data_IF_199802065731
#
_entry.id   IF_199802065731
#
_cell.length_a   1.000
_cell.length_b   1.000
_cell.length_c   1.000
_cell.angle_alpha   90.00
_cell.angle_beta   90.00
_cell.angle_gamma   90.00
#
_symmetry.space_group_name_H-M   'P 1'
#
loop_
_entity.id
_entity.type
_entity.pdbx_description
1 polymer ?
#
# COMPACT_ATOMS: atom_id res chain seq x y z
N UNK A 1 -32.46 3.67 -10.83
CA UNK A 1 -32.00 2.43 -9.78
C UNK A 1 -30.64 3.20 -9.34
N UNK A 2 -31.17 3.26 -8.06
CA UNK A 2 -29.88 3.45 -6.87
C UNK A 2 -28.93 2.61 -6.99
N UNK A 3 -27.33 2.58 -7.58
CA UNK A 3 -26.23 2.02 -7.22
C UNK A 3 -26.52 2.29 -5.77
N UNK A 4 -26.24 0.91 -5.07
CA UNK A 4 -25.56 1.07 -3.72
C UNK A 4 -24.35 1.25 -3.75
N UNK A 5 -24.18 2.54 -2.79
CA UNK A 5 -22.44 2.21 -2.89
C UNK A 5 -21.76 1.63 -2.30
N UNK A 6 -20.86 0.87 -2.75
CA UNK A 6 -20.12 -0.06 -2.08
C UNK A 6 -19.39 -0.11 -0.53
N UNK A 7 -19.51 -0.80 0.10
CA UNK A 7 -19.15 0.06 0.98
C UNK A 7 -17.65 0.60 1.26
N UNK A 8 -17.20 1.43 2.18
CA UNK A 8 -16.45 2.07 2.12
C UNK A 8 -15.54 1.62 3.29
N UNK A 9 -14.44 1.16 3.40
CA UNK A 9 -13.55 0.91 4.64
C UNK A 9 -12.53 2.01 4.77
N UNK A 10 -12.00 3.01 4.14
CA UNK A 10 -11.16 4.09 3.99
C UNK A 10 -12.20 5.39 3.47
N UNK A 11 -12.19 6.43 3.84
CA UNK A 11 -12.14 7.83 3.74
C UNK A 11 -11.70 8.72 3.62
N UNK A 12 -11.31 9.48 2.99
CA UNK A 12 -10.12 10.62 3.06
C UNK A 12 -11.16 11.71 2.33
N UNK A 13 -11.76 12.86 3.30
CA UNK A 13 -12.83 13.96 2.68
C UNK A 13 -11.89 15.24 2.89
N UNK A 14 -11.79 15.97 1.69
CA UNK A 14 -10.81 17.34 1.63
C UNK A 14 -9.72 17.16 2.69
N UNK A 15 -8.94 16.41 3.13
CA UNK A 15 -7.66 16.00 3.82
C UNK A 15 -6.73 17.21 3.14
N UNK A 16 -6.47 18.30 4.29
CA UNK A 16 -5.14 18.81 3.58
C UNK A 16 -3.91 18.81 4.80
N UNK A 17 -2.40 18.65 4.61
CA UNK A 17 -1.24 18.42 5.18
C UNK A 17 -0.06 18.94 4.87
N UNK A 18 0.63 19.46 6.29
CA UNK A 18 1.92 19.97 6.09
C UNK A 18 2.83 19.41 7.11
N UNK A 19 3.76 18.98 6.53
CA UNK A 19 5.08 18.95 7.42
C UNK A 19 4.96 19.93 8.49
N UNK A 20 5.03 21.00 8.20
CA UNK A 20 5.90 22.92 8.41
C UNK A 20 4.81 23.37 7.81
N UNK A 21 4.34 24.76 8.74
CA UNK A 21 3.12 25.90 8.75
C UNK A 21 3.63 26.41 7.18
N UNK A 22 4.41 26.10 6.62
CA UNK A 22 4.71 26.94 5.44
C UNK A 22 4.26 26.30 3.96
N UNK A 23 4.37 25.41 3.76
CA UNK A 23 3.49 24.66 2.50
C UNK A 23 3.07 23.48 2.81
N UNK A 24 1.57 23.64 2.09
CA UNK A 24 0.73 22.39 2.58
C UNK A 24 1.46 21.40 1.10
N UNK A 25 1.90 20.08 1.77
CA UNK A 25 2.00 19.11 1.34
C UNK A 25 1.08 18.01 0.63
N UNK A 26 -0.27 18.08 0.49
CA UNK A 26 -1.45 17.46 0.54
C UNK A 26 -2.74 18.53 0.72
N UNK A 27 -3.43 18.57 -0.28
CA UNK A 27 -4.39 19.99 -0.54
C UNK A 27 -5.54 19.27 -1.09
N UNK A 28 -6.78 19.33 -0.10
CA UNK A 28 -7.99 19.49 0.09
C UNK A 28 -8.35 17.71 -0.88
N UNK A 29 -7.28 16.66 -0.48
CA UNK A 29 -7.19 15.70 -1.18
C UNK A 29 -8.76 14.65 -0.40
N UNK A 30 -9.02 14.23 -1.65
CA UNK A 30 -10.09 13.22 -1.46
C UNK A 30 -10.59 12.00 -2.24
N UNK A 31 -10.70 11.04 -1.28
CA UNK A 31 -10.28 9.22 -1.91
C UNK A 31 -11.11 8.64 -1.11
N UNK A 32 -11.48 6.82 -1.49
CA UNK A 32 -12.24 6.30 -0.84
C UNK A 32 -11.73 4.41 -1.01
N UNK A 33 -11.10 4.25 0.08
CA UNK A 33 -11.29 2.81 -0.93
C UNK A 33 -12.44 1.88 -0.23
N UNK A 34 -13.35 0.44 -1.22
CA UNK A 34 -13.93 -0.05 -0.79
C UNK A 34 -13.41 -1.48 -0.05
N UNK A 35 -14.17 -2.58 0.11
CA UNK A 35 -13.90 -3.83 0.72
C UNK A 35 -13.09 -4.49 -0.65
N UNK A 36 -12.43 -5.14 0.03
CA UNK A 36 -11.25 -6.66 -0.78
C UNK A 36 -10.75 -5.27 -2.22
N UNK A 37 -10.85 -3.99 -1.94
CA UNK A 37 -10.27 -3.34 -3.32
C UNK A 37 -8.63 -3.49 -3.88
N UNK A 38 -8.31 -3.88 -4.60
CA UNK A 38 -6.52 -3.52 -4.50
C UNK A 38 -6.25 -2.10 -5.30
N UNK A 39 -5.63 -0.95 -4.80
CA UNK A 39 -5.76 -0.04 -4.95
C UNK A 39 -4.00 0.37 -5.21
N UNK A 40 -3.54 0.82 -6.54
CA UNK A 40 -2.34 1.40 -6.63
C UNK A 40 -2.45 2.68 -6.44
N UNK A 41 -1.56 3.23 -5.51
CA UNK A 41 -0.95 4.95 -5.31
C UNK A 41 -0.24 5.09 -6.38
N UNK A 42 -0.23 5.97 -7.51
CA UNK A 42 0.94 5.88 -8.40
C UNK A 42 1.61 7.39 -8.38
N UNK A 43 2.36 7.58 -8.67
CA UNK A 43 2.91 9.21 -9.11
C UNK A 43 5.09 9.04 -8.74
N UNK A 44 4.94 10.50 -8.80
CA UNK A 44 6.98 10.30 -8.94
C UNK A 44 6.72 10.46 -7.59
N UNK A 45 8.45 10.63 -7.45
CA UNK A 45 9.00 10.81 -6.16
C UNK A 45 8.98 12.09 -5.69
N UNK A 46 8.45 12.19 -4.31
CA UNK A 46 7.86 13.30 -4.07
C UNK A 46 6.28 13.76 -3.82
N UNK A 47 5.82 12.74 -4.97
CA UNK A 47 4.42 13.28 -4.91
C UNK A 47 3.16 13.12 -4.13
N UNK A 48 3.79 13.06 -2.77
CA UNK A 48 3.29 12.32 -1.50
C UNK A 48 2.22 11.10 -1.45
N UNK A 49 2.58 9.98 -1.89
CA UNK A 49 1.77 8.90 -2.07
C UNK A 49 2.36 8.49 -0.40
N UNK A 50 3.90 8.62 0.41
CA UNK A 50 3.72 7.83 1.48
C UNK A 50 2.71 8.75 2.43
N UNK A 51 3.06 10.33 2.56
CA UNK A 51 1.90 10.96 3.34
C UNK A 51 0.77 10.26 3.08
N UNK A 52 0.11 10.37 2.21
CA UNK A 52 -1.18 9.70 2.20
C UNK A 52 -1.43 8.20 2.69
N UNK A 53 -0.50 7.34 2.58
CA UNK A 53 -0.78 6.11 3.43
C UNK A 53 0.02 6.24 4.40
N UNK A 54 0.42 7.29 5.41
CA UNK A 54 0.94 7.78 6.83
C UNK A 54 -0.98 8.31 7.08
N UNK A 55 -1.17 9.07 6.44
CA UNK A 55 -3.15 9.82 6.61
C UNK A 55 -3.65 8.29 6.85
N UNK A 56 -3.67 7.79 5.83
CA UNK A 56 -4.85 6.83 5.85
C UNK A 56 -4.90 5.94 7.10
N UNK A 57 -3.54 5.68 7.31
CA UNK A 57 -3.00 4.41 8.27
C UNK A 57 -3.64 5.44 9.96
N UNK A 58 -3.52 6.90 10.01
CA UNK A 58 -3.49 7.48 11.11
C UNK A 58 -2.01 8.03 11.96
N UNK A 59 -1.33 7.30 11.37
CA UNK A 59 0.24 7.78 11.50
C UNK A 59 0.30 9.29 11.68
N UNK A 60 -0.31 10.11 10.38
CA UNK A 60 -0.44 11.07 10.52
C UNK A 60 -1.62 12.02 10.43
N UNK A 61 -1.92 13.23 11.38
CA UNK A 61 -3.08 13.56 11.64
C UNK A 61 -3.65 14.79 10.25
N UNK A 62 -4.39 14.93 9.83
CA UNK A 62 -4.75 16.04 9.11
C UNK A 62 -4.98 17.32 9.70
N UNK A 63 -4.26 18.02 8.91
CA UNK A 63 -4.37 19.75 9.32
C UNK A 63 -6.06 20.26 9.63
N UNK A 64 -6.70 19.53 8.09
CA UNK A 64 -7.81 20.19 7.57
C UNK A 64 -8.18 18.84 7.26
N UNK A 65 -9.59 18.69 6.77
CA UNK A 65 -10.86 17.70 6.49
C UNK A 65 -10.77 16.37 7.81
N UNK A 66 -11.34 15.38 7.36
CA UNK A 66 -11.56 14.13 8.20
C UNK A 66 -10.78 13.06 7.23
N UNK A 67 -10.52 12.18 8.21
CA UNK A 67 -10.55 10.86 7.61
C UNK A 67 -11.55 9.78 8.54
N UNK A 68 -11.80 8.63 7.33
CA UNK A 68 -12.73 7.76 8.32
C UNK A 68 -12.56 6.85 7.81
N UNK A 69 -12.20 5.75 8.74
CA UNK A 69 -12.45 4.33 9.05
C UNK A 69 -13.92 3.33 9.47
N UNK A 70 -14.22 2.63 8.39
CA UNK A 70 -15.41 1.97 8.64
C UNK A 70 -16.62 2.98 9.24
N UNK A 71 -16.98 3.72 8.44
CA UNK A 71 -17.38 5.09 8.81
C UNK A 71 -17.42 5.84 10.27
N UNK A 72 -16.53 5.83 10.83
CA UNK A 72 -15.78 6.03 12.35
C UNK A 72 -14.83 7.26 12.19
N UNK A 73 -14.69 8.09 12.62
CA UNK A 73 -13.49 8.52 12.46
C UNK A 73 -12.23 7.93 12.73
N UNK A 74 -11.23 7.90 12.02
CA UNK A 74 -9.55 7.43 12.22
C UNK A 74 -9.05 7.60 13.62
N UNK A 75 -9.25 8.96 13.90
CA UNK A 75 -8.59 9.45 15.07
C UNK A 75 -9.39 9.38 16.16
N UNK A 76 -10.09 8.77 16.71
CA UNK A 76 -11.92 8.09 17.55
C UNK A 76 -11.08 6.82 17.91
N UNK A 77 -10.48 6.10 17.29
CA UNK A 77 -9.87 4.60 17.18
C UNK A 77 -8.50 5.17 18.48
N UNK A 78 -8.60 4.09 19.88
CA UNK A 78 -7.43 3.48 20.65
C UNK A 78 -6.61 3.38 19.37
N UNK A 79 -4.87 2.93 19.78
CA UNK A 79 -4.01 2.54 18.96
C UNK A 79 -4.11 1.21 18.93
N UNK A 80 -4.11 0.61 19.81
CA UNK A 80 -3.97 -0.83 19.60
C UNK A 80 -5.69 -1.37 18.68
N UNK A 81 -6.78 -0.79 19.01
CA UNK A 81 -7.68 -1.24 17.84
C UNK A 81 -7.69 -0.61 16.50
N UNK A 82 -7.24 0.41 16.33
CA UNK A 82 -6.58 0.84 14.97
C UNK A 82 -5.41 -0.14 14.28
N UNK A 83 -4.57 -0.43 15.42
CA UNK A 83 -3.72 -1.69 14.26
C UNK A 83 -4.53 -2.45 14.22
N UNK A 84 -5.37 -3.32 15.05
CA UNK A 84 -6.32 -4.49 14.53
C UNK A 84 -6.70 -4.14 13.48
N UNK A 85 -7.45 -2.87 12.71
CA UNK A 85 -7.78 -2.80 11.63
C UNK A 85 -6.61 -2.47 10.47
N UNK A 86 -6.22 -1.69 10.68
CA UNK A 86 -4.98 -1.30 9.72
C UNK A 86 -3.26 -1.91 9.34
N UNK A 87 -2.91 -2.34 8.75
CA UNK A 87 -1.49 -2.98 8.91
C UNK A 87 -0.75 -1.61 8.23
N UNK A 88 0.47 -1.21 8.38
CA UNK A 88 1.35 -0.27 7.75
C UNK A 88 2.55 -0.97 7.69
N UNK A 89 3.04 -1.06 5.72
CA UNK A 89 4.44 -0.86 5.91
C UNK A 89 4.75 -0.08 5.28
N UNK A 90 6.08 0.68 6.17
CA UNK A 90 6.51 1.70 5.42
C UNK A 90 7.99 1.74 4.29
N UNK A 91 8.29 2.72 3.54
CA UNK A 91 8.85 2.27 2.71
C UNK A 91 10.43 2.02 3.05
N UNK A 92 10.85 2.73 4.37
CA UNK A 92 12.58 2.36 4.96
C UNK A 92 12.10 1.64 6.17
N UNK A 93 12.92 0.05 6.11
CA UNK A 93 13.40 -0.21 6.88
C UNK A 93 14.57 0.18 7.99
N UNK A 94 14.93 0.66 7.98
CA UNK A 94 16.12 0.92 8.63
C UNK A 94 16.19 0.52 10.28
N UNK A 95 16.33 -0.83 10.88
CA UNK A 95 15.33 -1.32 11.61
C UNK A 95 17.23 -2.31 12.12
N UNK A 96 17.90 -1.96 12.89
CA UNK A 96 19.19 -2.63 13.61
C UNK A 96 18.85 -2.77 14.88
N UNK A 97 17.83 -4.20 15.07
CA UNK A 97 17.71 -4.93 16.59
C UNK A 97 18.07 -5.75 16.75
N UNK A 98 18.76 -6.78 17.55
CA UNK A 98 19.07 -8.09 17.95
C UNK A 98 17.91 -9.46 18.26
N UNK A 99 17.09 -8.79 17.17
CA UNK A 99 15.96 -9.92 17.14
C UNK A 99 15.86 -10.97 16.13
N UNK A 100 15.70 -11.92 16.23
CA UNK A 100 15.42 -13.41 15.13
C UNK A 100 14.38 -12.77 14.32
N UNK A 101 13.93 -13.15 13.48
CA UNK A 101 13.09 -12.90 12.06
C UNK A 101 11.93 -13.19 12.89
N UNK A 102 11.72 -14.54 13.86
CA UNK A 102 10.61 -14.81 14.03
C UNK A 102 10.23 -14.50 15.30
N UNK A 103 10.84 -13.38 16.23
CA UNK A 103 10.38 -12.46 17.22
C UNK A 103 9.98 -11.56 16.69
N UNK A 104 10.59 -10.77 15.46
CA UNK A 104 9.92 -9.81 15.06
C UNK A 104 8.60 -10.03 14.11
N UNK A 105 8.53 -10.76 13.46
CA UNK A 105 7.67 -11.07 12.92
C UNK A 105 6.33 -11.19 13.98
N UNK A 106 6.51 -11.97 15.20
CA UNK A 106 5.48 -11.60 16.58
C UNK A 106 5.58 -10.39 16.93
N UNK A 107 6.01 -9.42 16.80
CA UNK A 107 5.38 -8.47 17.27
C UNK A 107 4.30 -7.97 16.54
N UNK A 108 4.04 -8.11 15.33
CA UNK A 108 2.51 -7.90 14.52
C UNK A 108 1.49 -8.68 15.01
N UNK A 109 1.66 -8.96 16.08
CA UNK A 109 0.83 -9.81 17.07
C UNK A 109 0.38 -8.76 18.83
N UNK A 110 1.23 -7.88 18.90
CA UNK A 110 1.31 -6.94 19.55
C UNK A 110 -0.45 -6.18 19.89
N UNK A 111 -1.07 -6.01 19.11
CA UNK A 111 -2.18 -5.27 19.36
C UNK A 111 -3.67 -6.41 20.23
N UNK A 112 -3.32 -7.53 19.85
CA UNK A 112 -4.03 -8.53 20.75
C UNK A 112 -3.67 -9.18 22.15
N UNK A 113 -4.63 -9.25 22.65
CA UNK A 113 -4.54 -10.37 23.82
C UNK A 113 -4.82 -11.92 23.49
N UNK A 114 -5.66 -12.30 22.50
CA UNK A 114 -6.19 -13.28 21.69
C UNK A 114 -5.52 -12.83 20.12
N UNK A 115 -4.62 -14.14 19.94
CA UNK A 115 -4.03 -13.91 18.64
C UNK A 115 -4.88 -14.19 17.39
N UNK A 116 -4.85 -13.64 16.02
CA UNK A 116 -5.89 -13.81 14.81
C UNK A 116 -5.15 -15.68 14.52
N UNK A 117 -6.04 -15.63 13.13
CA UNK A 117 -5.99 -17.43 13.14
C UNK A 117 -4.23 -17.10 12.62
N UNK A 118 -4.06 -16.18 11.98
CA UNK A 118 -2.52 -16.49 11.12
C UNK A 118 -1.65 -16.58 11.58
N UNK A 119 -0.69 -17.62 12.18
CA UNK A 119 0.80 -17.84 12.75
C UNK A 119 2.04 -17.35 12.63
N UNK A 120 2.71 -17.33 13.34
CA UNK A 120 3.96 -16.40 12.83
C UNK A 120 4.96 -17.77 11.88
N UNK A 121 4.65 -18.95 12.05
CA UNK A 121 5.02 -19.69 11.08
C UNK A 121 4.23 -20.10 9.29
N UNK A 122 2.96 -19.62 9.60
CA UNK A 122 2.34 -19.38 8.53
C UNK A 122 2.69 -17.91 7.59
N UNK A 123 2.74 -17.27 8.36
CA UNK A 123 2.99 -16.14 7.79
C UNK A 123 5.00 -15.81 6.88
N UNK A 124 5.68 -16.83 7.80
CA UNK A 124 6.98 -16.71 7.21
C UNK A 124 6.94 -17.71 6.30
N UNK A 125 6.51 -18.70 6.00
CA UNK A 125 5.80 -19.74 5.02
C UNK A 125 5.68 -18.88 3.71
N UNK A 126 4.55 -18.13 4.00
CA UNK A 126 4.53 -17.16 2.89
C UNK A 126 5.01 -16.39 2.10
N UNK A 127 6.19 -15.72 2.66
CA UNK A 127 6.75 -14.96 2.09
C UNK A 127 8.44 -15.84 2.36
N UNK A 128 8.40 -16.81 2.21
CA UNK A 128 9.46 -18.10 1.74
C UNK A 128 10.70 -17.94 2.69
N UNK A 129 10.30 -17.72 4.37
CA UNK A 129 11.54 -17.32 5.26
C UNK A 129 11.28 -18.62 6.08
N UNK A 130 10.48 -19.40 5.94
CA UNK A 130 10.37 -21.19 7.32
C UNK A 130 11.40 -21.31 7.76
N UNK A 131 12.43 -21.51 6.33
CA UNK A 131 14.14 -21.82 6.86
C UNK A 131 14.78 -21.16 7.59
N UNK A 132 14.61 -19.72 7.72
CA UNK A 132 15.53 -18.69 8.79
C UNK A 132 14.75 -18.00 9.88
N UNK A 133 13.54 -18.84 10.55
CA UNK A 133 13.00 -18.17 11.65
C UNK A 133 13.92 -17.59 12.99
N UNK A 134 14.92 -18.43 12.67
CA UNK A 134 15.86 -18.07 14.09
C UNK A 134 16.81 -17.24 13.41
N UNK A 135 17.33 -17.23 12.60
CA UNK A 135 18.73 -15.78 11.47
C UNK A 135 18.22 -14.78 12.87
N UNK A 136 19.21 -13.64 12.79
CA UNK A 136 18.78 -12.28 13.42
C UNK A 136 18.56 -11.54 12.02
N UNK A 137 17.81 -10.47 12.56
CA UNK A 137 17.60 -9.49 11.39
C UNK A 137 18.59 -8.36 10.70
N UNK A 138 19.99 -8.64 11.71
CA UNK A 138 21.09 -8.59 11.61
C UNK A 138 21.81 -9.18 10.05
N UNK A 139 21.76 -9.99 9.76
CA UNK A 139 21.82 -10.74 8.72
C UNK A 139 21.72 -11.77 7.67
N UNK A 140 20.18 -11.11 7.89
CA UNK A 140 19.43 -10.99 6.41
C UNK A 140 20.19 -10.08 5.05
N UNK A 141 19.76 -9.91 4.10
CA UNK A 141 19.94 -9.41 2.97
C UNK A 141 18.79 -8.22 2.80
N UNK A 142 18.77 -7.27 2.43
CA UNK A 142 17.58 -6.51 2.13
C UNK A 142 16.34 -6.56 1.58
N UNK A 143 16.59 -7.59 0.56
CA UNK A 143 14.85 -8.40 0.25
C UNK A 143 14.19 -9.35 1.18
N UNK A 144 15.21 -10.25 2.14
CA UNK A 144 14.64 -10.92 3.75
C UNK A 144 14.14 -10.28 4.39
N UNK A 145 14.85 -9.00 4.80
CA UNK A 145 14.58 -7.93 5.68
C UNK A 145 13.15 -7.49 4.94
N UNK A 146 12.99 -7.31 3.85
CA UNK A 146 11.51 -6.54 3.64
C UNK A 146 10.57 -7.27 2.90
N UNK A 147 10.63 -8.88 3.05
CA UNK A 147 9.72 -9.75 3.21
C UNK A 147 9.74 -10.43 5.07
N UNK A 148 10.51 -9.81 5.94
CA UNK A 148 10.23 -10.19 7.03
C UNK A 148 8.98 -9.36 7.82
N UNK A 149 9.13 -8.02 7.32
CA UNK A 149 7.95 -7.05 7.83
C UNK A 149 6.91 -7.20 7.00
N UNK A 150 6.77 -7.84 5.66
CA UNK A 150 5.64 -8.29 5.57
C UNK A 150 4.96 -9.00 5.92
N UNK A 151 5.86 -10.40 6.54
CA UNK A 151 5.02 -11.16 7.46
C UNK A 151 4.70 -11.00 8.45
N UNK A 152 5.05 -9.67 9.22
CA UNK A 152 4.77 -8.93 10.52
C UNK A 152 3.54 -8.49 10.08
N UNK A 153 3.67 -7.41 8.73
CA UNK A 153 1.90 -7.02 8.59
C UNK A 153 1.21 -8.23 7.93
N UNK A 154 1.55 -9.29 7.57
CA UNK A 154 0.33 -10.20 7.73
C UNK A 154 -0.21 -10.95 8.64
N UNK A 155 0.55 -11.31 9.98
CA UNK A 155 0.47 -12.37 11.14
C UNK A 155 -0.15 -11.00 11.64
N UNK A 156 -0.14 -9.61 11.92
CA UNK A 156 -1.07 -8.86 12.39
C UNK A 156 -2.53 -8.80 11.46
N UNK A 157 -2.83 -9.44 11.28
CA UNK A 157 -4.38 -9.91 10.24
C UNK A 157 -5.45 -8.71 10.51
N UNK A 158 -4.85 -7.72 10.22
CA UNK A 158 -5.65 -6.11 9.62
C UNK A 158 -6.66 -6.57 8.21
N UNK A 159 -7.55 -5.79 8.09
CA UNK A 159 -8.77 -5.98 6.89
C UNK A 159 -8.37 -4.97 6.34
N UNK A 160 -7.15 -4.00 6.54
CA UNK A 160 -6.69 -2.84 5.26
C UNK A 160 -5.21 -3.22 5.24
N UNK A 161 -4.09 -3.62 4.32
CA UNK A 161 -2.84 -3.28 4.26
C UNK A 161 -2.54 -2.36 3.50
N UNK A 162 -1.92 -1.35 4.21
CA UNK A 162 -1.21 -0.22 3.66
C UNK A 162 0.27 -0.41 3.50
N UNK A 163 0.62 -0.34 2.27
CA UNK A 163 2.43 -0.80 1.65
C UNK A 163 2.70 0.42 1.26
N UNK A 164 3.81 0.71 1.44
CA UNK A 164 4.83 2.12 0.68
C UNK A 164 5.70 1.41 0.22
N UNK A 165 5.75 1.14 -1.20
CA UNK A 165 6.89 0.85 -2.15
C UNK A 165 7.71 -0.64 -1.88
N UNK A 166 6.24 -1.78 -1.11
CA UNK A 166 6.52 -2.96 -0.72
C UNK A 166 7.67 -3.69 -1.93
N UNK A 167 7.68 -3.48 -3.26
CA UNK A 167 8.37 -3.90 -3.91
C UNK A 167 9.98 -3.57 -4.18
N UNK A 168 10.42 -2.54 -3.66
CA UNK A 168 11.31 -2.22 -3.46
C UNK A 168 12.83 -2.82 -3.40
N UNK A 169 13.63 -2.75 -3.84
CA UNK A 169 14.80 -4.02 -3.64
C UNK A 169 14.64 -5.66 -3.36
N UNK A 170 13.30 -5.93 -3.74
CA UNK A 170 13.28 -7.29 -3.94
C UNK A 170 13.68 -7.57 -5.66
N UNK A 171 14.04 -8.97 -5.53
CA UNK A 171 14.11 -9.38 -7.03
C UNK A 171 12.99 -9.67 -7.53
N UNK A 172 13.01 -9.62 -9.13
CA UNK A 172 11.48 -9.92 -9.92
C UNK A 172 10.86 -11.08 -9.49
N UNK A 173 11.73 -12.38 -9.00
CA UNK A 173 10.91 -13.72 -8.51
C UNK A 173 10.07 -13.26 -7.36
N UNK A 174 10.96 -12.48 -6.69
CA UNK A 174 9.83 -12.28 -5.05
C UNK A 174 8.65 -10.92 -5.32
N UNK A 175 9.39 -9.72 -6.71
CA UNK A 175 8.28 -9.40 -6.60
C UNK A 175 6.50 -9.37 -7.53
N UNK A 176 6.71 -10.69 -8.22
CA UNK A 176 5.65 -11.45 -8.86
C UNK A 176 5.24 -12.18 -7.76
N UNK A 177 5.93 -13.24 -6.90
CA UNK A 177 5.79 -13.91 -5.61
C UNK A 177 4.59 -12.65 -4.81
N UNK A 178 5.05 -11.78 -4.49
CA UNK A 178 4.39 -10.77 -3.70
C UNK A 178 3.12 -10.32 -4.41
N UNK A 179 2.96 -9.99 -5.67
CA UNK A 179 1.63 -9.37 -5.87
C UNK A 179 0.74 -10.23 -6.28
N UNK A 180 1.06 -11.79 -6.57
CA UNK A 180 0.38 -12.92 -6.45
C UNK A 180 -0.28 -13.15 -4.77
N UNK A 181 0.97 -12.94 -3.98
CA UNK A 181 0.20 -13.15 -2.38
C UNK A 181 -0.62 -12.02 -2.35
N UNK A 182 -0.45 -11.43 -2.34
CA UNK A 182 -1.22 -9.96 -2.07
C UNK A 182 -2.37 -10.16 -2.52
N UNK A 183 -2.41 -10.78 -4.10
CA UNK A 183 -4.28 -10.84 -4.67
C UNK A 183 -5.14 -11.87 -4.36
N UNK A 184 -4.05 -13.04 -3.75
CA UNK A 184 -4.46 -13.99 -3.14
C UNK A 184 -5.38 -13.83 -1.91
N UNK A 185 -4.31 -13.04 -0.87
CA UNK A 185 -5.35 -12.27 -0.15
C UNK A 185 -6.61 -11.66 0.16
N UNK A 186 -6.52 -10.95 -1.20
CA UNK A 186 -7.57 -9.94 -1.37
C UNK A 186 -8.84 -10.70 -1.98
N UNK A 187 -8.50 -11.72 -2.84
CA UNK A 187 -9.97 -12.51 -3.15
C UNK A 187 -10.23 -13.69 -1.93
N UNK A 188 -9.63 -14.93 -1.35
CA UNK A 188 -10.02 -15.66 -0.20
C UNK A 188 -10.50 -15.00 1.09
N UNK A 189 -9.40 -13.64 1.53
CA UNK A 189 -9.57 -13.13 2.82
C UNK A 189 -10.41 -11.81 2.93
N UNK A 190 -10.52 -11.56 1.56
CA UNK A 190 -11.20 -10.18 1.49
C UNK A 190 -10.94 -9.09 2.01
N UNK A 191 -9.02 -9.11 2.23
CA UNK A 191 -8.31 -8.05 2.48
C UNK A 191 -8.28 -6.85 1.61
N UNK A 192 -8.75 -5.71 1.96
CA UNK A 192 -8.29 -4.07 1.14
C UNK A 192 -6.71 -3.96 0.91
N UNK A 193 -6.50 -3.86 -0.05
CA UNK A 193 -4.81 -3.29 0.01
C UNK A 193 -5.00 -1.69 -0.94
N UNK A 194 -3.56 -1.03 0.20
CA UNK A 194 -3.15 -0.20 -1.09
C UNK A 194 -1.76 0.12 -0.51
N UNK A 195 -1.32 0.67 -2.33
CA UNK A 195 0.09 -0.03 -2.47
C UNK A 195 0.63 1.20 -3.24
N UNK A 196 1.33 1.80 -3.01
CA UNK A 196 2.55 2.77 -3.12
C UNK A 196 3.52 1.96 -4.19
N UNK A 197 3.30 2.99 -5.33
CA UNK A 197 3.84 2.13 -6.87
C UNK A 197 4.88 3.39 -7.16
N UNK A 198 5.39 2.88 -8.07
CA UNK A 198 6.48 3.24 -9.12
C UNK A 198 5.98 2.61 -10.70
N UNK A 199 6.12 1.42 -10.78
CA UNK A 199 6.12 1.12 -12.04
C UNK A 199 4.71 0.39 -12.31
N UNK A 200 4.75 1.70 -13.53
CA UNK A 200 3.11 1.91 -14.35
C UNK A 200 2.69 0.59 -15.07
N UNK A 201 3.55 -0.31 -14.70
CA UNK A 201 3.27 -1.86 -16.15
C UNK A 201 2.30 -2.25 -14.69
N UNK A 202 3.10 -2.49 -13.06
CA UNK A 202 2.61 -3.22 -12.24
C UNK A 202 1.22 -3.03 -11.77
N UNK A 203 1.04 -1.69 -11.89
CA UNK A 203 -0.36 -0.44 -11.75
C UNK A 203 -1.20 -1.17 -12.89
N UNK A 204 -1.45 -1.32 -13.87
CA UNK A 204 -2.27 -2.16 -14.73
C UNK A 204 -2.75 -3.67 -14.28
N UNK A 205 -2.21 -4.20 -12.96
CA UNK A 205 -2.93 -5.14 -12.16
C UNK A 205 -3.68 -5.19 -11.09
N UNK A 206 -4.19 -3.77 -10.81
CA UNK A 206 -4.89 -3.25 -9.67
C UNK A 206 -5.78 -3.17 -10.36
N UNK A 207 -6.98 -3.27 -9.13
CA UNK A 207 -8.70 -3.10 -9.22
C UNK A 207 -9.05 -1.46 -9.64
N UNK A 208 -8.06 -0.47 -9.07
CA UNK A 208 -7.70 0.58 -9.22
C UNK A 208 -6.60 1.41 -9.04
N UNK A 209 -6.59 2.29 -9.59
CA UNK A 209 -5.43 3.12 -9.84
C UNK A 209 -5.62 4.82 -9.26
N UNK A 210 -4.97 5.65 -8.20
CA UNK A 210 -4.76 6.56 -7.85
C UNK A 210 -3.71 7.41 -8.54
N UNK A 211 -3.53 8.15 -9.08
CA UNK A 211 -1.93 9.00 -10.07
C UNK A 211 -2.21 10.11 -9.07
N UNK A 212 -1.05 10.48 -9.01
CA UNK A 212 -0.77 11.17 -7.57
C UNK A 212 0.31 12.18 -8.34
N UNK A 213 0.02 13.66 -8.36
CA UNK A 213 1.28 14.63 -8.36
C UNK A 213 1.10 15.80 -7.37
N UNK A 214 2.11 16.48 -7.11
CA UNK A 214 2.11 17.45 -6.02
C UNK A 214 1.09 17.48 -4.89
N UNK A 215 0.94 16.18 -4.40
CA UNK A 215 0.22 15.76 -3.34
C UNK A 215 -1.47 16.68 -3.36
N UNK A 216 -2.08 16.25 -4.98
CA UNK A 216 -3.10 16.35 -5.51
C UNK A 216 -2.94 15.04 -6.49
N UNK A 217 -4.75 14.58 -6.52
CA UNK A 217 -5.25 13.51 -7.58
C UNK A 217 -5.24 14.22 -9.04
N UNK A 218 -4.62 13.46 -9.69
CA UNK A 218 -4.97 13.70 -11.21
C UNK A 218 -6.05 13.01 -11.76
N UNK A 219 -6.08 11.60 -11.03
CA UNK A 219 -7.40 10.52 -11.64
C UNK A 219 -7.14 9.38 -11.26
N UNK A 220 -8.42 9.34 -10.63
CA UNK A 220 -8.81 8.06 -9.81
C UNK A 220 -9.72 7.03 -10.59
N UNK A 221 -9.70 5.73 -11.18
CA UNK A 221 -10.32 4.65 -11.81
C UNK A 221 -9.89 3.49 -12.00
N UNK A 222 -10.16 2.62 -12.81
CA UNK A 222 -9.58 1.68 -13.33
C UNK A 222 -8.16 1.55 -14.46
N UNK A 223 -7.04 0.95 -14.27
CA UNK A 223 -5.96 1.57 -15.00
C UNK A 223 -6.05 1.81 -16.05
N UNK A 224 -6.75 0.82 -17.08
CA UNK A 224 -7.06 1.31 -18.93
C UNK A 224 -7.94 3.00 -18.45
N UNK A 225 -8.74 3.42 -17.18
CA UNK A 225 -9.25 4.61 -17.41
C UNK A 225 -7.78 5.87 -17.16
N UNK A 226 -7.30 5.60 -16.07
CA UNK A 226 -6.01 6.67 -15.73
C UNK A 226 -4.83 6.61 -15.81
N UNK A 227 -4.09 5.35 -16.71
CA UNK A 227 -2.68 5.47 -17.31
C UNK A 227 -3.31 5.56 -18.80
N UNK A 228 -3.70 6.85 -19.07
CA UNK A 228 -3.27 7.34 -20.55
C UNK A 228 -2.31 8.00 -20.78
N UNK A 229 -1.74 8.02 -21.97
CA UNK A 229 -0.42 9.20 -22.61
C UNK A 229 -0.77 10.36 -21.61
N UNK A 230 -1.85 10.91 -21.64
CA UNK A 230 -1.81 12.59 -20.96
C UNK A 230 -1.80 12.58 -19.58
N UNK A 231 -2.10 11.62 -18.67
CA UNK A 231 -2.31 11.77 -17.57
C UNK A 231 -0.87 10.82 -16.96
N UNK A 232 -0.37 10.20 -17.35
CA UNK A 232 1.30 9.61 -17.18
C UNK A 232 2.00 10.39 -17.56
N UNK A 233 2.48 11.21 -18.74
CA UNK A 233 2.66 12.43 -18.59
C UNK A 233 2.73 13.78 -18.23
N UNK A 234 1.49 14.04 -17.16
CA UNK A 234 1.51 14.77 -16.60
C UNK A 234 2.05 14.67 -15.52
N UNK A 235 1.90 13.38 -14.62
CA UNK A 235 2.32 12.52 -13.45
C UNK A 235 3.72 12.58 -13.42
N UNK A 236 4.61 12.11 -14.61
CA UNK A 236 5.81 11.90 -14.66
C UNK A 236 6.70 12.80 -15.36
N UNK A 237 6.75 13.69 -16.08
CA UNK A 237 6.99 14.23 -17.39
C UNK A 237 7.43 13.23 -18.43
N UNK A 238 7.07 12.07 -18.47
CA UNK A 238 7.30 11.13 -19.51
C UNK A 238 6.41 11.10 -20.57
N UNK A 239 7.26 10.37 -22.04
CA UNK A 239 6.48 10.11 -23.05
C UNK A 239 5.87 8.76 -23.04
N UNK A 240 4.71 8.13 -22.75
CA UNK A 240 4.27 6.34 -23.34
C UNK A 240 3.42 6.33 -24.07
N UNK A 241 3.63 4.88 -24.85
CA UNK A 241 2.58 4.30 -25.43
C UNK A 241 1.88 2.70 -24.77
N UNK A 242 0.87 3.21 -24.34
CA UNK A 242 0.12 1.93 -24.49
C UNK A 242 -0.36 1.20 -25.39
N UNK A 243 0.17 0.17 -25.16
CA UNK A 243 0.24 -1.43 -26.10
C UNK A 243 -0.89 -1.82 -25.81
N UNK A 244 -1.62 -2.05 -26.41
CA UNK A 244 -2.86 -3.47 -26.07
C UNK A 244 -2.56 -4.35 -27.15
N UNK A 245 -2.57 -5.78 -26.31
CA UNK A 245 -2.59 -7.00 -27.32
C UNK A 245 -3.58 -7.55 -27.43
N UNK A 246 -3.68 -9.24 -28.27
CA UNK A 246 -4.97 -9.34 -28.90
C UNK A 246 -5.37 -10.19 -27.49
N UNK A 247 -4.67 -10.28 -26.63
CA UNK A 247 -5.59 -11.06 -25.67
C UNK A 247 -6.36 -10.25 -24.37
N UNK A 248 -5.92 -8.95 -24.99
CA UNK A 248 -6.90 -7.94 -23.96
C UNK A 248 -5.91 -7.35 -22.51
N UNK A 249 -4.62 -8.18 -22.74
CA UNK A 249 -3.54 -7.51 -21.87
C UNK A 249 -2.90 -6.07 -22.26
N UNK A 250 -2.58 -5.23 -21.41
CA UNK A 250 -1.72 -3.88 -21.72
C UNK A 250 -0.77 -3.63 -20.75
N UNK A 251 0.73 -3.01 -21.74
CA UNK A 251 1.67 -2.56 -21.06
C UNK A 251 1.89 -1.21 -22.33
N UNK A 252 2.84 -1.05 -20.97
CA UNK A 252 3.04 0.66 -21.17
C UNK A 252 4.71 0.21 -22.01
N UNK A 253 4.36 1.07 -22.85
CA UNK A 253 6.23 1.45 -23.26
C UNK A 253 6.42 2.86 -23.01
N UNK A 254 7.76 3.09 -22.69
CA UNK A 254 8.31 4.41 -22.74
C UNK A 254 9.00 4.49 -23.81
N UNK A 255 8.46 6.11 -24.47
CA UNK A 255 8.83 6.30 -25.54
C UNK A 255 9.82 7.08 -25.22
N UNK A 256 10.99 6.51 -26.35
CA UNK A 256 12.49 7.88 -26.36
C UNK A 256 12.13 9.56 -26.48
N UNK A 257 12.21 9.62 -25.65
CA UNK A 257 12.38 11.30 -25.64
C UNK A 257 13.17 11.72 -27.27
N UNK A 258 12.83 11.67 -28.39
CA UNK A 258 13.31 12.57 -29.20
C UNK A 258 13.27 14.09 -28.99
#
# INVERSE_FOLDING_TARGET
MSSASEPKILELRKVSFSYSKQRLLIRELSLSVGEAEFVGLLGANGSGKSTILKLGSGILKPAMGEILLWARSLHGYHNKDRAKLISYLPQTLDISVPFTIRELVGMGLYPYDIPPAMSVDSALEMVGLQGKASAHLTDLSGGEKRRTFIAMTLVQGAGLLMLDEPLANLDIKYQIELVRLLKTLRDEKNISIVMALHDINIALQFSKVILVKDGSILGIGRPEEVLTDALVRAAFDVQVNIIRQADGSSYIRYGDNA
#
